data_IF_365499524563
#
_entry.id   IF_365499524563
#
_cell.length_a   1.000
_cell.length_b   1.000
_cell.length_c   1.000
_cell.angle_alpha   90.00
_cell.angle_beta   90.00
_cell.angle_gamma   90.00
#
_symmetry.space_group_name_H-M   'P 1'
#
loop_
_entity.id
_entity.type
_entity.pdbx_description
1 polymer ?
#
# COMPACT_ATOMS: atom_id res chain seq x y z
N UNK A 1 10.33 0.42 5.52
CA UNK A 1 9.61 1.47 3.96
C UNK A 1 10.13 0.46 3.26
N UNK A 2 9.23 0.01 2.37
CA UNK A 2 9.60 -0.78 1.53
C UNK A 2 8.44 -0.75 0.56
N UNK A 3 6.76 -0.75 0.49
CA UNK A 3 5.78 -0.60 -0.25
C UNK A 3 5.61 -0.11 -1.50
N UNK A 4 6.61 0.93 -1.75
CA UNK A 4 6.45 1.14 -3.31
C UNK A 4 7.44 0.42 -4.18
N UNK A 5 8.58 -0.11 -3.07
CA UNK A 5 9.42 -1.31 -4.44
C UNK A 5 8.97 -2.28 -4.01
N UNK A 6 8.39 -2.91 -3.21
CA UNK A 6 7.71 -4.19 -3.19
C UNK A 6 6.47 -4.08 -4.82
N UNK A 7 5.58 -2.93 -4.81
CA UNK A 7 4.94 -2.62 -5.78
C UNK A 7 5.50 -2.72 -7.19
N UNK A 8 7.10 -1.84 -7.20
CA UNK A 8 7.17 -2.12 -8.67
C UNK A 8 8.21 -3.25 -8.81
N UNK A 9 8.68 -3.71 -7.87
CA UNK A 9 8.75 -5.26 -8.42
C UNK A 9 8.03 -6.56 -8.75
N UNK A 10 6.77 -6.09 -7.98
CA UNK A 10 5.90 -7.33 -8.59
C UNK A 10 5.68 -6.77 -9.51
N UNK A 11 5.03 -5.44 -10.47
CA UNK A 11 5.04 -5.17 -11.84
C UNK A 11 5.88 -5.58 -12.70
N UNK A 12 7.72 -5.39 -12.69
CA UNK A 12 8.44 -5.63 -13.17
C UNK A 12 8.70 -6.85 -13.51
N UNK A 13 8.15 -8.10 -12.08
CA UNK A 13 8.54 -9.60 -12.51
C UNK A 13 7.18 -10.24 -12.93
N UNK A 14 5.61 -9.26 -12.44
CA UNK A 14 4.56 -10.24 -13.04
C UNK A 14 3.92 -9.10 -13.71
N UNK A 15 4.35 -8.11 -13.68
CA UNK A 15 3.04 -7.26 -14.73
C UNK A 15 3.51 -7.09 -15.99
N UNK A 16 4.17 -7.82 -16.93
CA UNK A 16 4.43 -7.44 -18.67
C UNK A 16 3.03 -7.44 -19.22
N UNK A 17 1.99 -8.62 -18.90
CA UNK A 17 0.54 -8.26 -19.65
C UNK A 17 -0.23 -6.59 -19.35
N UNK A 18 0.00 -6.76 -18.12
CA UNK A 18 -0.44 -5.02 -17.76
C UNK A 18 0.17 -4.08 -18.06
N UNK A 19 1.70 -3.94 -18.48
CA UNK A 19 1.82 -3.04 -19.31
C UNK A 19 1.70 -2.44 -20.40
N UNK A 20 1.45 -3.61 -21.06
CA UNK A 20 0.84 -4.05 -22.43
C UNK A 20 -0.54 -3.39 -22.65
N UNK A 21 -1.17 -3.88 -22.12
CA UNK A 21 -2.67 -3.46 -22.17
C UNK A 21 -2.21 -1.61 -21.27
N UNK A 22 -1.79 -1.46 -20.83
CA UNK A 22 -1.77 0.46 -20.08
C UNK A 22 -1.08 1.13 -21.32
N UNK A 23 0.28 0.35 -22.07
CA UNK A 23 0.23 1.00 -22.94
C UNK A 23 -0.84 1.48 -24.18
N UNK A 24 -1.69 0.89 -24.71
CA UNK A 24 -2.96 0.82 -25.39
C UNK A 24 -3.59 1.53 -24.99
N UNK A 25 -4.10 1.42 -23.56
CA UNK A 25 -5.54 2.39 -23.00
C UNK A 25 -4.56 3.67 -22.65
N UNK A 26 -3.39 4.29 -22.61
CA UNK A 26 -3.12 5.60 -22.47
C UNK A 26 -3.10 5.61 -20.62
N UNK A 27 -3.40 4.35 -19.74
CA UNK A 27 -3.26 4.70 -18.16
C UNK A 27 -1.94 4.12 -17.49
N UNK A 28 -1.73 4.06 -16.14
CA UNK A 28 -1.05 3.92 -15.70
C UNK A 28 -0.74 2.05 -15.17
N UNK A 29 0.12 1.42 -15.10
CA UNK A 29 0.41 0.04 -14.87
C UNK A 29 -0.72 -0.34 -13.95
N UNK A 30 -0.31 0.63 -12.95
CA UNK A 30 -1.00 0.57 -10.76
C UNK A 30 -2.68 0.99 -11.68
N UNK A 31 -3.58 1.57 -12.09
CA UNK A 31 -4.75 1.50 -12.23
C UNK A 31 -4.81 0.39 -13.32
N UNK A 32 -4.21 -0.81 -13.61
CA UNK A 32 -4.72 -2.09 -14.79
C UNK A 32 -4.48 -2.49 -13.03
N UNK A 33 -3.77 -3.03 -12.41
CA UNK A 33 -3.44 -3.88 -11.57
C UNK A 33 -4.43 -3.61 -10.78
N UNK A 34 -4.92 -2.47 -9.98
CA UNK A 34 -5.90 -2.07 -8.81
C UNK A 34 -7.15 -2.40 -9.17
N UNK A 35 -7.20 -2.26 -10.88
CA UNK A 35 -8.77 -2.55 -11.07
C UNK A 35 -9.19 -3.92 -11.38
N UNK A 36 -8.00 -4.54 -11.88
CA UNK A 36 -8.02 -6.40 -11.61
C UNK A 36 -8.41 -6.60 -10.18
N UNK A 37 -7.29 -6.15 -9.49
CA UNK A 37 -7.66 -6.55 -7.79
C UNK A 37 -9.08 -6.46 -7.04
N UNK A 38 -9.40 -5.37 -8.05
CA UNK A 38 -11.14 -4.58 -6.90
C UNK A 38 -11.95 -6.17 -6.79
N UNK A 39 -12.07 -7.07 -7.76
CA UNK A 39 -12.69 -7.71 -8.03
C UNK A 39 -12.78 -8.92 -7.13
N UNK A 40 -11.49 -9.17 -6.49
CA UNK A 40 -11.22 -9.65 -5.47
C UNK A 40 -11.51 -9.82 -4.05
N UNK A 41 -12.15 -10.21 -3.11
CA UNK A 41 -12.59 -10.12 -2.10
C UNK A 41 -11.70 -9.76 -1.26
N UNK A 42 -12.34 -8.81 0.06
CA UNK A 42 -11.00 -8.52 1.33
C UNK A 42 -10.36 -9.63 2.11
N UNK A 43 -9.13 -9.87 1.87
CA UNK A 43 -8.56 -11.08 2.54
C UNK A 43 -7.96 -11.68 1.75
N UNK A 44 -8.12 -11.22 0.28
CA UNK A 44 -7.24 -12.28 -1.08
C UNK A 44 -7.46 -13.42 -1.20
N UNK A 45 -8.90 -13.96 -0.43
CA UNK A 45 -9.04 -15.78 -0.51
C UNK A 45 -8.40 -16.59 0.64
N UNK A 46 -7.76 -16.03 1.46
CA UNK A 46 -6.89 -16.44 2.30
C UNK A 46 -5.50 -16.41 2.28
N UNK A 47 -5.31 -15.46 1.26
CA UNK A 47 -3.55 -15.87 0.79
C UNK A 47 -3.05 -14.39 1.72
N UNK A 48 -2.27 -14.52 2.36
CA UNK A 48 -1.40 -13.65 2.94
C UNK A 48 0.01 -13.65 2.25
N UNK A 49 0.29 -12.11 2.51
CA UNK A 49 1.96 -12.16 1.53
C UNK A 49 2.66 -10.68 3.00
N UNK A 50 3.73 -11.21 3.24
CA UNK A 50 4.97 -10.20 3.99
C UNK A 50 5.16 -9.75 2.34
N UNK A 51 5.07 -8.27 3.07
CA UNK A 51 5.68 -7.26 1.69
C UNK A 51 7.42 -7.23 1.45
N UNK A 52 7.58 -7.10 2.93
CA UNK A 52 8.91 -6.83 3.03
C UNK A 52 10.34 -7.53 2.26
N UNK A 53 10.76 -7.27 0.95
CA UNK A 53 11.36 -8.11 0.09
C UNK A 53 12.81 -7.71 0.51
N UNK A 54 12.93 -6.32 1.05
CA UNK A 54 14.50 -5.67 0.60
C UNK A 54 14.79 -5.98 2.68
N UNK A 55 13.91 -6.46 3.17
CA UNK A 55 14.32 -6.02 4.67
C UNK A 55 13.23 -5.15 5.50
N UNK A 56 13.45 -4.92 6.88
CA UNK A 56 12.60 -3.73 7.34
C UNK A 56 11.10 -3.83 7.16
N UNK A 57 10.49 -4.62 8.42
CA UNK A 57 9.02 -4.13 8.38
C UNK A 57 8.86 -3.75 10.38
N UNK A 58 7.58 -3.38 10.63
CA UNK A 58 7.03 -2.96 11.78
C UNK A 58 7.59 -4.01 12.77
N UNK A 59 8.76 -4.11 13.41
CA UNK A 59 9.30 -4.44 14.10
C UNK A 59 11.08 -5.02 13.61
N UNK A 60 11.89 -4.02 13.28
CA UNK A 60 12.68 -3.69 12.42
C UNK A 60 13.64 -5.10 12.29
N UNK A 61 13.25 -5.89 11.21
CA UNK A 61 13.97 -7.24 10.78
C UNK A 61 14.65 -7.06 9.93
N UNK A 62 16.05 -6.88 9.37
CA UNK A 62 16.87 -6.50 8.43
C UNK A 62 16.64 -8.07 7.33
N UNK A 63 16.56 -9.14 7.93
CA UNK A 63 16.61 -10.79 7.27
C UNK A 63 15.61 -10.65 7.10
N UNK A 64 14.24 -10.31 7.68
CA UNK A 64 12.75 -10.75 6.73
C UNK A 64 12.53 -10.47 5.58
N UNK A 65 11.96 -12.09 4.76
CA UNK A 65 12.26 -11.86 3.04
C UNK A 65 10.31 -11.95 2.79
N UNK A 66 10.21 -11.46 1.81
CA UNK A 66 8.28 -11.29 0.92
C UNK A 66 8.39 -12.93 0.89
N UNK A 67 7.19 -13.31 1.05
CA UNK A 67 6.53 -14.63 1.58
C UNK A 67 5.20 -14.21 1.10
N UNK A 68 4.41 -15.68 0.62
CA UNK A 68 3.04 -15.97 0.32
C UNK A 68 2.40 -17.22 0.39
N UNK A 69 1.98 -16.98 1.60
CA UNK A 69 1.19 -18.29 2.60
C UNK A 69 -0.38 -18.60 2.30
N UNK A 70 -0.55 -19.81 1.71
CA UNK A 70 -2.26 -19.89 1.77
C UNK A 70 -2.91 -19.86 -0.08
N UNK A 71 -1.69 -20.41 -0.87
CA UNK A 71 -2.00 -19.99 -1.98
C UNK A 71 -2.60 -21.83 -2.65
N UNK A 72 -3.94 -21.51 -3.61
CA UNK A 72 -4.09 -22.53 -4.24
C UNK A 72 -4.50 -22.24 -5.65
N UNK A 73 -4.74 -23.40 -6.40
CA UNK A 73 -5.22 -23.03 -7.71
C UNK A 73 -6.28 -22.15 -8.14
N UNK A 74 -7.04 -21.43 -7.16
CA UNK A 74 -7.94 -20.60 -7.19
C UNK A 74 -7.82 -19.09 -7.48
N UNK A 75 -6.25 -18.89 -6.79
CA UNK A 75 -5.62 -17.64 -6.96
C UNK A 75 -4.89 -17.22 -8.03
N UNK A 76 -5.12 -15.81 -8.58
CA UNK A 76 -4.59 -15.38 -10.01
C UNK A 76 -3.73 -14.07 -9.09
N UNK A 77 -3.17 -13.70 -10.47
CA UNK A 77 -2.38 -12.62 -10.64
C UNK A 77 -2.72 -11.20 -9.09
N UNK A 78 -4.00 -11.16 -10.03
CA UNK A 78 -4.70 -9.95 -8.63
C UNK A 78 -4.59 -9.90 -7.26
N UNK A 79 -5.12 -11.74 -6.75
CA UNK A 79 -4.90 -11.51 -5.32
C UNK A 79 -3.61 -11.61 -5.14
N UNK A 80 -2.39 -11.97 -5.68
CA UNK A 80 -1.58 -12.07 -5.08
C UNK A 80 -0.55 -10.45 -5.55
N UNK A 81 -1.12 -9.51 -6.07
CA UNK A 81 -1.28 -8.36 -6.04
C UNK A 81 -1.82 -7.31 -4.55
N UNK A 82 -2.90 -7.90 -4.26
CA UNK A 82 -3.82 -7.42 -3.50
C UNK A 82 -3.36 -7.81 -2.24
N UNK A 83 -3.18 -9.19 -2.41
CA UNK A 83 -2.50 -9.64 -0.85
C UNK A 83 -1.54 -8.41 -0.28
N UNK A 84 -0.41 -8.01 -1.68
CA UNK A 84 0.37 -7.49 -0.85
C UNK A 84 0.31 -6.16 -0.42
N UNK A 85 -1.12 -5.25 -1.53
CA UNK A 85 -1.74 -4.29 -0.34
C UNK A 85 -2.24 -4.34 0.64
N UNK A 86 -2.61 -5.43 1.45
CA UNK A 86 -3.09 -5.38 2.43
C UNK A 86 -2.06 -6.38 3.53
N UNK A 87 -1.26 -6.27 3.23
CA UNK A 87 0.00 -7.13 3.62
C UNK A 87 0.67 -6.08 4.45
N UNK A 88 0.75 -4.96 3.98
CA UNK A 88 1.09 -3.50 4.55
C UNK A 88 -0.03 -2.68 4.51
N UNK A 89 -1.17 -2.83 4.81
CA UNK A 89 -2.30 -2.21 5.08
C UNK A 89 -2.48 -2.59 7.11
N UNK A 90 -2.34 -3.73 7.41
CA UNK A 90 -1.96 -4.47 8.44
C UNK A 90 -1.30 -4.53 8.86
N UNK A 91 -0.07 -3.89 8.51
CA UNK A 91 1.15 -3.55 9.44
C UNK A 91 1.00 -2.21 9.82
N UNK A 92 0.07 -1.31 8.73
CA UNK A 92 -0.31 0.14 9.13
C UNK A 92 -1.42 0.00 10.64
N UNK A 93 -2.25 -0.81 10.47
CA UNK A 93 -3.10 -1.13 11.66
C UNK A 93 -2.51 -1.95 12.42
N UNK A 94 -1.40 -2.50 13.04
CA UNK A 94 -0.88 -3.02 14.22
C UNK A 94 0.07 -1.68 14.98
N UNK A 95 0.52 -0.65 13.35
CA UNK A 95 1.27 0.48 14.77
C UNK A 95 0.02 1.49 15.21
N UNK A 96 -1.13 1.67 14.32
CA UNK A 96 -2.26 2.24 14.76
C UNK A 96 -2.73 2.11 16.28
N UNK A 97 -2.88 0.69 16.28
CA UNK A 97 -3.53 -0.06 17.19
C UNK A 97 -2.24 0.38 18.92
N UNK A 98 -0.76 0.28 18.48
CA UNK A 98 0.28 0.33 19.40
C UNK A 98 0.01 2.21 19.87
N UNK A 99 -0.27 3.18 18.78
CA UNK A 99 -0.99 4.43 19.15
C UNK A 99 -1.66 4.66 19.51
N UNK A 100 -3.15 4.28 19.69
CA UNK A 100 -4.23 4.04 20.06
C UNK A 100 -4.29 3.63 21.57
N UNK A 101 -3.42 2.58 22.21
CA UNK A 101 -2.98 1.78 23.31
C UNK A 101 -1.88 3.18 24.36
N UNK A 102 -1.13 3.38 23.37
CA UNK A 102 -0.08 4.46 24.26
C UNK A 102 -0.52 6.28 24.51
N UNK A 103 -1.45 6.18 23.71
CA UNK A 103 -2.11 8.06 23.80
C UNK A 103 -3.42 7.14 23.61
N UNK A 104 -4.57 6.84 24.50
CA UNK A 104 -5.86 6.62 24.38
C UNK A 104 -6.62 8.14 24.08
N UNK A 105 -6.24 9.16 24.95
CA UNK A 105 -6.65 10.62 24.96
C UNK A 105 -6.62 11.19 23.04
N UNK A 106 -5.90 10.52 22.12
CA UNK A 106 -5.39 11.05 21.00
C UNK A 106 -6.48 10.61 20.10
N UNK A 107 -7.70 11.72 19.90
CA UNK A 107 -8.93 10.59 18.75
C UNK A 107 -8.45 11.01 17.29
N UNK A 108 -7.87 9.96 16.50
CA UNK A 108 -7.36 9.66 15.26
C UNK A 108 -8.41 9.83 14.05
N UNK A 109 -8.62 11.09 13.65
CA UNK A 109 -10.15 11.12 12.56
C UNK A 109 -9.80 10.64 11.13
N UNK A 110 -8.59 11.30 10.56
CA UNK A 110 -8.13 10.91 9.06
C UNK A 110 -6.60 10.87 9.00
N UNK A 111 -6.22 10.37 8.17
CA UNK A 111 -4.81 9.94 7.49
C UNK A 111 -4.57 10.59 6.47
N UNK A 112 -3.81 11.61 6.32
CA UNK A 112 -3.33 12.32 5.12
C UNK A 112 -2.44 11.60 4.71
N UNK A 113 -2.56 11.32 2.98
CA UNK A 113 -2.04 9.95 2.22
C UNK A 113 -1.44 11.66 1.21
N UNK A 114 0.36 10.79 0.98
CA UNK A 114 0.76 11.73 -0.59
C UNK A 114 1.59 10.18 -0.70
N UNK A 115 2.07 11.48 -2.03
CA UNK A 115 3.46 10.44 -2.95
C UNK A 115 2.70 9.34 -3.81
N UNK A 116 3.18 8.34 -4.30
CA UNK A 116 2.62 7.20 -5.48
C UNK A 116 1.42 6.20 -4.79
N UNK A 117 1.55 6.08 -3.76
CA UNK A 117 0.99 5.32 -2.82
C UNK A 117 -0.64 5.75 -2.68
N UNK A 118 -0.50 7.74 -2.77
CA UNK A 118 -2.03 8.10 -2.67
C UNK A 118 -2.79 7.77 -4.02
N UNK A 119 -2.22 7.40 -4.97
CA UNK A 119 -3.25 7.55 -6.25
C UNK A 119 -3.58 6.36 -6.57
N UNK A 120 -3.83 5.16 -5.45
CA UNK A 120 -4.45 4.12 -5.39
C UNK A 120 -5.43 4.12 -4.51
N UNK A 121 -6.68 4.74 -5.44
CA UNK A 121 -7.93 4.56 -4.62
C UNK A 121 -8.07 3.33 -4.08
N UNK A 122 -7.83 1.87 -4.37
CA UNK A 122 -8.25 0.57 -3.69
C UNK A 122 -7.40 0.24 -3.05
N UNK A 123 -5.99 1.06 -2.56
CA UNK A 123 -5.11 0.39 -1.81
C UNK A 123 -5.59 1.66 -0.24
N UNK A 124 -5.79 2.87 -1.18
CA UNK A 124 -6.40 3.78 0.75
C UNK A 124 -7.43 3.54 0.91
N UNK A 125 -8.64 2.73 0.34
CA UNK A 125 -9.78 1.91 0.56
C UNK A 125 -9.19 0.90 1.65
N UNK A 126 -8.58 0.10 1.11
CA UNK A 126 -7.98 -0.81 2.47
C UNK A 126 -7.17 -0.90 2.81
N UNK A 127 -6.51 0.49 3.58
CA UNK A 127 -6.34 0.85 4.53
C UNK A 127 -7.11 1.53 5.28
N UNK A 128 -7.92 2.28 4.90
CA UNK A 128 -9.01 2.69 5.96
C UNK A 128 -9.85 1.76 6.28
N UNK A 129 -10.78 0.30 5.46
CA UNK A 129 -10.80 -0.67 6.09
C UNK A 129 -10.56 -1.46 6.85
N UNK A 130 -8.96 -1.70 6.85
CA UNK A 130 -8.13 -2.10 7.79
C UNK A 130 -7.73 -1.48 9.32
N UNK A 131 -7.51 -0.04 9.27
CA UNK A 131 -7.18 0.89 10.11
C UNK A 131 -8.84 1.48 10.48
N UNK A 132 -9.40 1.52 10.21
CA UNK A 132 -11.48 1.89 10.80
C UNK A 132 -11.19 3.45 10.41
N UNK A 133 -9.91 4.21 9.87
CA UNK A 133 -9.95 5.58 9.57
C UNK A 133 -9.84 5.70 8.95
N UNK A 134 -10.09 7.62 7.89
CA UNK A 134 -10.50 7.83 6.89
C UNK A 134 -9.02 8.17 6.24
N UNK A 135 -8.79 7.88 4.98
CA UNK A 135 -7.29 7.98 4.17
C UNK A 135 -8.21 9.18 3.48
N UNK A 136 -7.47 10.57 3.30
CA UNK A 136 -7.63 11.58 3.00
C UNK A 136 -6.39 11.96 1.59
N UNK A 137 -6.50 12.09 1.01
CA UNK A 137 -5.52 12.46 -0.58
C UNK A 137 -5.17 14.12 -0.40
N UNK A 138 -4.33 14.22 -0.32
CA UNK A 138 -3.55 15.44 0.09
C UNK A 138 -3.55 16.51 -1.95
N UNK A 139 -4.08 17.03 -2.29
CA UNK A 139 -4.33 18.28 -3.32
C UNK A 139 -3.11 18.98 -3.75
N UNK A 140 -1.79 18.06 -3.58
CA UNK A 140 -0.22 18.55 -3.28
C UNK A 140 0.39 17.43 -3.77
N UNK A 141 0.70 17.09 -4.80
CA UNK A 141 2.41 16.46 -4.88
C UNK A 141 3.61 16.37 -4.47
N UNK A 142 3.74 17.85 -4.29
CA UNK A 142 5.03 18.25 -4.12
C UNK A 142 5.18 18.38 -2.33
N UNK A 143 4.59 17.72 -1.80
CA UNK A 143 4.32 18.14 -0.49
C UNK A 143 6.07 18.56 0.67
N UNK A 144 6.86 17.13 -0.01
CA UNK A 144 8.28 17.66 0.78
C UNK A 144 8.98 18.95 0.40
N UNK A 145 8.72 19.55 -0.93
CA UNK A 145 9.11 20.73 -1.27
C UNK A 145 8.68 21.94 -0.80
N UNK A 146 7.21 21.63 -0.49
CA UNK A 146 6.88 23.08 0.15
C UNK A 146 6.94 22.66 1.56
N UNK A 147 6.87 21.96 2.26
CA UNK A 147 7.28 21.57 3.66
C UNK A 147 9.00 22.52 3.42
N UNK A 148 9.84 21.82 3.25
CA UNK A 148 10.92 22.93 3.13
C UNK A 148 10.89 24.44 2.83
N UNK A 149 10.06 24.90 1.59
CA UNK A 149 9.90 26.21 1.38
C UNK A 149 9.61 27.22 2.63
N UNK A 150 7.86 26.27 3.41
CA UNK A 150 7.44 26.87 4.89
C UNK A 150 8.90 26.88 5.95
N UNK A 151 9.34 26.06 6.23
CA UNK A 151 10.77 26.16 7.18
C UNK A 151 11.65 26.72 6.76
N UNK A 152 11.93 27.24 5.24
CA UNK A 152 12.78 28.10 5.04
C UNK A 152 12.36 29.85 5.05
N UNK A 153 11.30 29.98 5.01
CA UNK A 153 10.23 30.87 4.75
C UNK A 153 9.99 31.28 6.14
N UNK A 154 9.94 30.57 7.39
CA UNK A 154 9.77 30.93 8.51
C UNK A 154 11.20 31.34 9.93
N UNK A 155 12.51 30.75 8.97
CA UNK A 155 13.57 30.94 9.09
C UNK A 155 14.39 32.50 8.91
#
# INVERSE_FOLDING_TARGET
IGSGVTHAWFKDIFGQEEKEIAEKVNKSYYEILDKKAQSVPPGSNALIAIGHLGGRGYQVDPNIRGLWIGHTWNHKKEHFYKSILESFAYEYGNVIDIIKKNYPHLSLKEINVIGGGAKSDLWNQIKSDVTGIRYVKLNREDATLFGSILIAGHA
#
